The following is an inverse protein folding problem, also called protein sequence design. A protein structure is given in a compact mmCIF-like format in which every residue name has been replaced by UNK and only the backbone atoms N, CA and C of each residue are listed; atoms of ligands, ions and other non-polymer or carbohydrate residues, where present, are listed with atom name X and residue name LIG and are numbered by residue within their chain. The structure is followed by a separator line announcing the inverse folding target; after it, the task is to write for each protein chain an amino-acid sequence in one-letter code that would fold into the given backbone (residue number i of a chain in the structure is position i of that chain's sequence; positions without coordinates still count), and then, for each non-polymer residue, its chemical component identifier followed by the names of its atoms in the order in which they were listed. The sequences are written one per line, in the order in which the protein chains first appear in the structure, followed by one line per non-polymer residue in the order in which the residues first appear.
data_IF_633788091125
#
_entry.id   IF_633788091125
#
_cell.length_a   1.000
_cell.length_b   1.000
_cell.length_c   1.000
_cell.angle_alpha   90.00
_cell.angle_beta   90.00
_cell.angle_gamma   90.00
#
_symmetry.space_group_name_H-M   'P 1'
#
loop_
_entity.id
_entity.type
_entity.pdbx_description
1 polymer ?
#
# COMPACT_ATOMS: atom_id res chain seq x y z
N UNK A 1 2.01 1.86 -16.21
CA UNK A 1 2.30 0.36 -16.10
C UNK A 1 2.07 0.71 -14.73
N UNK A 2 3.23 1.59 -14.46
CA UNK A 2 3.73 1.01 -12.59
C UNK A 2 2.59 0.87 -11.42
N UNK A 3 1.43 1.57 -11.81
CA UNK A 3 0.74 1.25 -10.71
C UNK A 3 -0.43 0.47 -10.97
N UNK A 4 -1.00 -0.14 -12.55
CA UNK A 4 -1.19 -1.26 -13.40
C UNK A 4 -0.76 -2.89 -11.93
N UNK A 5 0.66 -2.97 -12.15
CA UNK A 5 1.28 -4.10 -12.09
C UNK A 5 1.36 -4.12 -10.33
N UNK A 6 1.55 -2.60 -9.78
CA UNK A 6 0.96 -2.84 -8.34
C UNK A 6 -0.64 -3.28 -7.94
N UNK A 7 -1.00 -2.56 -8.40
CA UNK A 7 -2.56 -3.07 -8.60
C UNK A 7 -2.80 -4.18 -8.56
N UNK A 8 -2.41 -5.02 -9.96
CA UNK A 8 -2.69 -6.76 -9.51
C UNK A 8 -2.31 -7.39 -8.30
N UNK A 9 -1.27 -7.22 -8.28
CA UNK A 9 -0.05 -7.57 -7.11
C UNK A 9 -1.46 -7.34 -5.78
N UNK A 10 -1.43 -6.30 -5.52
CA UNK A 10 -2.66 -6.23 -4.62
C UNK A 10 -3.71 -6.91 -4.74
N UNK A 11 -4.29 -6.90 -5.89
CA UNK A 11 -5.84 -7.26 -5.77
C UNK A 11 -5.41 -9.23 -5.83
N UNK A 12 -4.44 -9.91 -6.34
CA UNK A 12 -4.35 -10.87 -6.10
C UNK A 12 -3.64 -11.36 -4.75
N UNK A 13 -3.67 -10.56 -4.24
CA UNK A 13 -2.51 -10.79 -2.46
C UNK A 13 -4.18 -10.76 -1.81
N UNK A 14 -5.01 -9.58 -2.52
CA UNK A 14 -6.89 -9.63 -1.43
C UNK A 14 -7.73 -11.13 -1.77
N UNK A 15 -7.40 -11.29 -2.90
CA UNK A 15 -8.33 -12.61 -3.54
C UNK A 15 -7.21 -14.07 -2.99
N UNK A 16 -6.22 -14.17 -3.12
CA UNK A 16 -5.72 -15.42 -2.84
C UNK A 16 -5.84 -15.27 -0.98
N UNK A 17 -6.08 -14.12 -0.49
CA UNK A 17 -6.41 -14.26 1.04
C UNK A 17 -8.02 -14.35 1.19
N UNK A 18 -8.64 -13.86 0.36
CA UNK A 18 -10.49 -14.42 0.12
C UNK A 18 -10.35 -15.26 0.43
N UNK A 19 -9.86 -16.44 -0.38
CA UNK A 19 -10.39 -17.77 -0.51
C UNK A 19 -9.78 -18.63 -0.27
N UNK A 20 -8.98 -17.90 1.18
CA UNK A 20 -7.98 -19.37 1.84
C UNK A 20 -8.27 -19.24 3.81
N UNK A 21 -8.69 -17.62 3.82
CA UNK A 21 -9.27 -17.00 5.34
C UNK A 21 -10.97 -16.92 5.46
N UNK A 22 -11.06 -17.02 6.77
CA UNK A 22 -12.13 -16.71 7.51
C UNK A 22 -12.38 -15.31 7.73
N UNK A 23 -13.58 -14.65 7.67
CA UNK A 23 -13.56 -12.97 7.76
C UNK A 23 -12.78 -12.46 8.38
N UNK A 24 -12.02 -11.19 7.99
CA UNK A 24 -11.26 -10.58 8.48
C UNK A 24 -11.83 -10.26 10.21
N UNK A 25 -10.97 -10.19 11.19
CA UNK A 25 -10.98 -9.90 12.28
C UNK A 25 -11.48 -8.76 12.87
N UNK A 26 -11.05 -7.59 11.85
CA UNK A 26 -11.60 -6.20 12.21
C UNK A 26 -13.30 -6.06 11.84
N UNK A 27 -13.83 -6.60 10.73
CA UNK A 27 -15.21 -6.55 10.41
C UNK A 27 -16.09 -7.45 11.23
N UNK A 28 -15.26 -8.48 12.06
CA UNK A 28 -16.44 -9.27 13.07
C UNK A 28 -16.06 -8.48 13.74
N UNK A 29 -15.19 -7.49 14.28
CA UNK A 29 -15.23 -6.92 15.75
C UNK A 29 -16.07 -5.24 15.11
N UNK A 30 -16.16 -4.98 13.90
CA UNK A 30 -17.44 -3.83 13.96
C UNK A 30 -18.53 -4.38 13.76
N UNK A 31 -18.96 -5.10 13.11
CA UNK A 31 -20.18 -6.28 13.12
C UNK A 31 -20.72 -6.57 14.44
N UNK A 32 -20.16 -6.89 15.66
CA UNK A 32 -20.39 -6.67 17.12
C UNK A 32 -20.72 -5.75 17.45
N UNK A 33 -20.00 -4.41 17.22
CA UNK A 33 -19.36 -3.02 18.27
C UNK A 33 -20.64 -2.64 17.44
N UNK A 34 -21.09 -2.57 16.43
CA UNK A 34 -22.00 -1.84 15.55
C UNK A 34 -23.82 -2.74 15.49
N UNK A 35 -23.54 -3.63 15.75
CA UNK A 35 -25.09 -4.56 16.31
C UNK A 35 -25.72 -4.40 14.69
N UNK A 36 -24.59 -5.21 13.93
CA UNK A 36 -25.01 -4.92 12.08
C UNK A 36 -25.97 -3.84 11.62
N UNK A 37 -25.63 -2.61 12.50
CA UNK A 37 -25.99 -1.20 11.80
C UNK A 37 -26.03 -1.45 10.53
N UNK A 38 -26.64 -1.10 9.62
CA UNK A 38 -26.18 -1.42 8.04
C UNK A 38 -25.92 0.33 7.59
N UNK A 39 -26.93 1.28 8.38
CA UNK A 39 -26.31 2.65 7.83
C UNK A 39 -25.06 3.14 8.44
N UNK A 40 -23.96 2.53 9.66
CA UNK A 40 -23.00 3.03 10.28
C UNK A 40 -21.60 2.35 9.08
N UNK A 41 -22.24 0.72 8.38
CA UNK A 41 -21.42 0.32 7.60
C UNK A 41 -21.19 0.87 6.10
N UNK A 42 -22.55 1.27 5.64
CA UNK A 42 -22.53 2.44 4.63
C UNK A 42 -21.85 3.45 4.54
N UNK A 43 -22.07 4.44 5.92
CA UNK A 43 -21.26 5.30 6.31
C UNK A 43 -19.18 5.21 6.40
N UNK A 44 -19.18 3.64 6.55
CA UNK A 44 -17.95 3.69 6.67
C UNK A 44 -16.67 3.26 5.51
N UNK A 45 -17.98 2.23 4.53
CA UNK A 45 -17.48 2.12 2.96
C UNK A 45 -17.81 3.68 2.13
N UNK A 46 -18.49 4.55 2.74
CA UNK A 46 -18.50 5.98 1.89
C UNK A 46 -17.09 6.24 2.23
N UNK A 47 -16.79 6.30 3.18
CA UNK A 47 -15.72 7.48 3.86
C UNK A 47 -14.43 6.72 3.38
N UNK A 48 -14.45 5.18 3.20
CA UNK A 48 -13.22 4.23 2.51
C UNK A 48 -13.21 4.96 0.98
N UNK A 49 -14.37 4.94 0.19
CA UNK A 49 -14.69 5.41 -1.32
C UNK A 49 -13.88 6.46 -1.20
N UNK A 50 -14.24 7.25 -0.91
CA UNK A 50 -13.95 8.90 -0.68
C UNK A 50 -12.07 8.98 -0.65
N UNK A 51 -11.40 8.35 0.33
CA UNK A 51 -9.91 7.91 0.65
C UNK A 51 -9.33 7.63 0.13
N UNK A 52 -10.05 6.38 -1.32
CA UNK A 52 -9.58 5.95 -2.29
C UNK A 52 -9.69 7.04 -3.28
N UNK A 53 -10.79 7.87 -3.54
CA UNK A 53 -10.84 8.57 -4.47
C UNK A 53 -9.53 9.71 -4.43
N UNK A 54 -8.97 10.02 -2.77
CA UNK A 54 -8.03 11.09 -2.42
C UNK A 54 -6.91 10.65 -2.72
N UNK A 55 -6.39 9.56 -2.23
CA UNK A 55 -5.60 8.31 -2.60
C UNK A 55 -5.05 8.38 -4.21
N UNK A 56 -5.84 8.57 -5.19
CA UNK A 56 -5.92 8.65 -6.55
C UNK A 56 -5.49 9.83 -7.24
N UNK A 57 -5.88 10.95 -6.28
CA UNK A 57 -4.91 12.21 -7.06
C UNK A 57 -3.56 12.40 -7.68
N UNK A 58 -2.44 11.56 -6.87
CA UNK A 58 -0.98 11.88 -7.19
C UNK A 58 -0.67 10.92 -8.52
N UNK A 59 -1.69 9.88 -8.91
CA UNK A 59 -2.02 9.29 -10.11
C UNK A 59 -2.16 9.99 -11.41
N UNK A 60 -3.44 10.98 -11.06
CA UNK A 60 -4.17 11.93 -12.32
C UNK A 60 -2.60 12.96 -12.65
N UNK A 61 -2.26 13.26 -11.19
CA UNK A 61 -1.27 14.40 -11.14
C UNK A 61 0.05 13.71 -12.46
N UNK A 62 0.53 12.37 -12.15
CA UNK A 62 1.08 11.97 -12.62
C UNK A 62 0.77 12.33 -14.46
N UNK A 63 -0.29 11.24 -14.70
CA UNK A 63 -1.37 11.13 -15.64
C UNK A 63 -1.04 12.61 -17.18
N UNK A 64 -1.27 13.72 -15.90
CA UNK A 64 -0.63 15.28 -16.46
C UNK A 64 -0.07 15.47 -17.25
N UNK A 65 1.52 14.56 -16.98
CA UNK A 65 3.01 14.79 -17.15
C UNK A 65 3.01 14.88 -18.86
N UNK A 66 3.03 15.82 -19.23
CA UNK A 66 3.39 15.47 -20.90
C UNK A 66 4.48 15.68 -21.45
N UNK A 67 5.52 15.70 -20.54
CA UNK A 67 6.98 16.13 -20.64
C UNK A 67 8.03 14.50 -21.85
N UNK A 68 8.18 14.86 -22.88
CA UNK A 68 8.69 13.71 -23.75
C UNK A 68 9.92 13.27 -22.89
N UNK A 69 9.83 12.05 -22.53
CA UNK A 69 11.53 11.21 -22.52
C UNK A 69 11.31 11.30 -21.09
N UNK A 70 12.73 10.68 -20.72
CA UNK A 70 13.25 10.23 -18.93
C UNK A 70 13.95 11.39 -18.58
N UNK A 71 13.43 11.97 -17.86
CA UNK A 71 13.94 13.17 -17.32
C UNK A 71 14.42 12.26 -15.84
N UNK A 72 15.78 13.40 -15.01
CA UNK A 72 16.11 13.14 -13.96
C UNK A 72 14.98 12.42 -13.28
N UNK A 73 14.18 13.06 -12.63
CA UNK A 73 13.24 13.01 -11.79
C UNK A 73 12.36 11.69 -12.35
N UNK A 74 11.87 11.63 -12.96
CA UNK A 74 11.27 10.41 -13.65
C UNK A 74 12.37 9.07 -13.30
N UNK A 75 13.76 9.23 -13.32
CA UNK A 75 14.47 7.93 -12.95
C UNK A 75 14.63 7.94 -11.57
N UNK A 76 15.00 9.29 -10.84
CA UNK A 76 14.92 9.21 -9.20
C UNK A 76 13.46 8.00 -8.60
N UNK A 77 12.58 8.76 -9.30
CA UNK A 77 11.28 8.18 -9.19
C UNK A 77 10.86 6.60 -9.24
N UNK A 78 11.60 6.08 -10.63
CA UNK A 78 11.93 4.86 -10.71
C UNK A 78 12.39 4.02 -9.57
N UNK A 79 13.61 4.71 -9.22
CA UNK A 79 14.71 4.12 -8.20
C UNK A 79 13.56 3.86 -7.24
N UNK A 80 13.43 5.14 -6.53
CA UNK A 80 12.55 4.98 -4.96
C UNK A 80 11.42 3.82 -5.28
N UNK A 81 10.65 3.93 -6.21
CA UNK A 81 9.71 2.61 -6.74
C UNK A 81 9.83 1.32 -6.51
N UNK A 82 11.62 1.00 -7.10
CA UNK A 82 11.90 -0.55 -6.89
C UNK A 82 12.53 -0.45 -5.59
N UNK A 83 12.97 0.36 -4.76
CA UNK A 83 13.15 0.37 -3.37
C UNK A 83 12.04 -0.05 -2.69
N UNK A 84 11.23 0.41 -2.19
CA UNK A 84 10.01 0.48 -2.01
C UNK A 84 9.23 -1.03 -2.18
N UNK A 85 8.92 -1.27 -3.42
CA UNK A 85 8.12 -2.79 -3.70
C UNK A 85 9.28 -4.38 -3.36
N UNK A 86 10.65 -3.75 -3.18
CA UNK A 86 11.28 -4.73 -3.30
C UNK A 86 11.58 -4.87 -1.49
N UNK A 87 11.66 -3.86 -1.04
CA UNK A 87 11.95 -3.59 0.59
C UNK A 87 10.31 -4.28 1.47
N UNK A 88 9.74 -3.85 0.52
CA UNK A 88 8.29 -3.88 1.23
C UNK A 88 7.66 -5.55 0.99
N UNK A 89 8.39 -6.67 -0.64
CA UNK A 89 8.13 -7.51 -0.30
C UNK A 89 9.57 -8.75 0.24
N UNK A 90 10.56 -7.75 0.40
CA UNK A 90 11.30 -8.44 1.70
C UNK A 90 10.94 -8.60 3.10
N UNK A 91 10.19 -7.69 3.63
CA UNK A 91 9.28 -7.23 4.86
C UNK A 91 8.57 -8.22 4.86
N UNK A 92 7.63 -8.73 3.82
CA UNK A 92 6.04 -9.39 4.07
C UNK A 92 6.76 -10.86 4.38
N UNK A 93 8.15 -11.06 2.79
CA UNK A 93 8.40 -12.57 3.27
C UNK A 93 9.12 -12.63 4.40
N UNK A 94 9.88 -12.01 5.45
CA UNK A 94 10.24 -12.39 6.49
C UNK A 94 9.21 -12.56 7.26
N UNK A 95 8.21 -11.50 7.54
CA UNK A 95 7.18 -12.29 8.28
C UNK A 95 6.40 -13.25 8.45
N UNK A 96 5.91 -13.41 7.15
CA UNK A 96 5.68 -15.03 6.44
C UNK A 96 6.71 -16.12 7.20
N UNK A 97 7.55 -15.93 6.74
CA UNK A 97 8.86 -17.16 7.29
C UNK A 97 8.27 -16.93 8.83
N UNK A 98 8.40 -16.14 9.16
CA UNK A 98 8.53 -16.18 10.89
C UNK A 98 7.59 -17.19 11.33
N UNK A 99 6.29 -16.24 11.19
CA UNK A 99 4.84 -16.73 11.13
C UNK A 99 4.55 -18.42 10.97
N UNK A 100 4.88 -18.60 9.75
CA UNK A 100 5.05 -20.43 9.71
C UNK A 100 5.97 -21.24 10.84
N UNK A 101 6.87 -20.98 11.15
CA UNK A 101 7.31 -21.60 12.71
C UNK A 101 6.12 -21.48 13.85
N UNK A 102 6.00 -22.63 13.98
CA UNK A 102 5.36 -22.71 15.14
C UNK A 102 6.06 -22.94 16.41
N UNK A 103 6.97 -22.42 16.63
CA UNK A 103 7.86 -22.23 17.76
C UNK A 103 7.96 -20.19 18.20
N UNK A 104 7.54 -19.74 16.83
CA UNK A 104 7.37 -18.23 16.85
C UNK A 104 5.72 -17.78 17.64
N UNK A 105 5.23 -18.76 17.35
CA UNK A 105 3.47 -18.77 18.20
C UNK A 105 3.55 -18.05 19.21
N UNK A 106 3.26 -16.69 19.13
CA UNK A 106 2.63 -15.22 20.37
C UNK A 106 3.91 -14.36 20.26
N UNK A 107 4.99 -14.99 19.20
CA UNK A 107 6.12 -14.12 19.94
C UNK A 107 5.95 -12.69 18.47
N UNK A 108 6.90 -11.55 18.80
CA UNK A 108 6.99 -10.79 17.77
C UNK A 108 8.69 -11.34 16.98
N UNK A 109 8.09 -10.76 15.76
CA UNK A 109 9.17 -11.10 14.61
C UNK A 109 10.25 -9.92 15.01
N UNK A 110 11.50 -10.49 15.33
CA UNK A 110 12.32 -9.27 15.08
C UNK A 110 13.56 -9.86 14.81
N UNK A 111 13.63 -10.34 13.16
CA UNK A 111 14.62 -10.88 12.67
C UNK A 111 14.43 -10.13 11.39
N UNK A 112 16.10 -9.42 10.45
CA UNK A 112 15.69 -8.94 9.24
C UNK A 112 15.39 -7.17 9.70
N UNK A 113 14.30 -6.98 8.62
CA UNK A 113 14.06 -5.86 9.02
C UNK A 113 13.38 -5.18 9.91
N UNK A 114 12.74 -6.33 10.31
CA UNK A 114 11.97 -6.46 12.04
C UNK A 114 13.04 -6.22 13.14
N UNK A 115 13.69 -6.13 12.69
CA UNK A 115 14.81 -5.77 13.73
C UNK A 115 14.85 -3.96 13.88
N UNK A 116 14.87 -3.53 12.99
CA UNK A 116 14.93 -1.72 13.16
C UNK A 116 13.66 -0.88 13.08
N UNK A 117 12.31 -1.74 12.70
CA UNK A 117 11.26 -0.80 12.64
C UNK A 117 9.78 -2.25 13.25
N UNK A 118 8.85 -1.47 13.65
CA UNK A 118 7.63 -3.01 14.07
C UNK A 118 6.87 -3.04 12.38
N UNK A 119 7.31 -2.11 11.70
CA UNK A 119 6.65 -2.22 10.28
C UNK A 119 6.89 -1.73 9.65
N UNK A 120 8.49 -2.58 8.87
CA UNK A 120 9.37 -2.21 7.82
C UNK A 120 8.08 -2.27 6.44
N UNK A 121 7.36 -3.19 6.48
CA UNK A 121 6.57 -3.18 5.11
C UNK A 121 5.68 -1.82 4.85
N UNK A 122 4.91 -1.25 6.23
CA UNK A 122 4.19 0.31 5.86
C UNK A 122 5.42 1.32 5.95
N UNK A 123 6.24 1.20 5.90
CA UNK A 123 7.58 2.23 6.09
C UNK A 123 7.80 2.67 4.21
N UNK A 124 7.95 0.96 4.03
CA UNK A 124 8.18 0.77 2.31
C UNK A 124 7.02 1.35 1.36
N UNK A 125 5.74 0.91 1.72
CA UNK A 125 4.54 1.50 1.75
C UNK A 125 4.27 3.47 1.40
N UNK A 126 4.85 3.56 2.41
CA UNK A 126 4.44 5.15 2.62
C UNK A 126 6.46 5.76 1.38
N UNK A 127 7.05 5.51 1.53
CA UNK A 127 8.00 5.12 0.48
C UNK A 127 7.42 5.43 -1.06
N UNK A 128 6.85 4.73 -1.12
CA UNK A 128 5.93 4.66 -2.58
C UNK A 128 5.19 5.77 -2.95
N UNK A 129 4.93 6.11 -2.13
CA UNK A 129 4.08 7.16 -2.04
C UNK A 129 5.03 8.36 -3.23
N UNK A 130 6.18 8.51 -2.41
CA UNK A 130 7.04 9.72 -2.74
C UNK A 130 7.59 9.45 -4.70
N UNK A 131 7.25 8.17 -4.90
CA UNK A 131 7.38 7.70 -6.85
C UNK A 131 6.48 8.94 -7.11
N UNK A 132 5.12 9.18 -6.81
CA UNK A 132 4.41 10.03 -7.48
C UNK A 132 4.72 11.60 -7.63
N UNK A 133 5.72 11.76 -5.92
CA UNK A 133 5.88 12.98 -6.28
C UNK A 133 6.87 13.64 -6.82
N UNK A 134 7.76 12.82 -7.28
CA UNK A 134 9.03 13.04 -8.16
C UNK A 134 8.63 12.97 -10.19
N UNK A 135 7.65 11.76 -9.76
CA UNK A 135 6.92 11.57 -11.37
C UNK A 135 5.96 12.86 -11.62
N UNK A 136 5.70 13.47 -10.99
CA UNK A 136 4.34 14.56 -11.30
C UNK A 136 5.77 15.89 -11.26
N UNK A 137 6.83 15.92 -10.65
CA UNK A 137 7.83 17.06 -10.73
C UNK A 137 7.69 17.52 -12.15
N UNK A 138 7.35 18.75 -13.06
CA UNK A 138 7.10 19.79 -13.94
C UNK A 138 5.64 19.57 -14.55
N UNK A 139 4.95 18.55 -13.82
CA UNK A 139 3.37 18.82 -14.66
C UNK A 139 2.94 20.85 -13.98
N UNK A 140 1.94 20.98 -14.90
CA UNK A 140 1.47 22.36 -15.34
C UNK A 140 0.31 22.21 -14.00
N UNK A 141 0.66 21.62 -13.33
CA UNK A 141 -0.33 21.67 -11.72
C UNK A 141 0.03 22.53 -11.29
N UNK A 142 -0.95 23.65 -10.22
CA UNK A 142 -0.49 24.56 -9.39
C UNK A 142 -0.17 24.71 -8.11
N UNK A 143 -0.13 22.95 -7.26
CA UNK A 143 0.27 23.13 -6.86
C UNK A 143 1.97 23.13 -6.78
N UNK A 144 2.52 23.19 -7.85
CA UNK A 144 3.97 23.31 -8.10
C UNK A 144 4.84 24.43 -8.94
N UNK A 145 3.64 25.72 -8.44
CA UNK A 145 3.81 26.59 -9.19
C UNK A 145 3.89 27.81 -7.76
#
# INVERSE_FOLDING_TARGET
MFGGAWGFRLSWHILARLLGENEDGRYGYLREHWRDHQGKFFAFFQAQALLTALFSLPFYAVAQNHKEGLTRWCVIGILIWLVSVIGETIADLQLSRFRRDPRNRGKTCRAGLWRYSRHPNYFFEWLHWFTYVFLAIGTPWPIWA
#
